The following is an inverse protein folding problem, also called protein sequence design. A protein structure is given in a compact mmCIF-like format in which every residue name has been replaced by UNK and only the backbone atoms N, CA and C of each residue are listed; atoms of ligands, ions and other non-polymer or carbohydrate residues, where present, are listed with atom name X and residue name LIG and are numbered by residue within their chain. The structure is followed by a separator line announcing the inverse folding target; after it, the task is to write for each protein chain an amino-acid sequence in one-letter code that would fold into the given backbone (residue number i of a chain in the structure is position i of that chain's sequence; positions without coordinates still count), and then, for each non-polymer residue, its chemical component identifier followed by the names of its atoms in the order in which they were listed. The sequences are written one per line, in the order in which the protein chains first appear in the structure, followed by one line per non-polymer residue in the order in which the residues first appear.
data_IF_843315532159
#
_entry.id   IF_843315532159
#
_cell.length_a   1.000
_cell.length_b   1.000
_cell.length_c   1.000
_cell.angle_alpha   90.00
_cell.angle_beta   90.00
_cell.angle_gamma   90.00
#
_symmetry.space_group_name_H-M   'P 1'
#
loop_
_entity.id
_entity.type
_entity.pdbx_description
1 polymer ?
#
# COMPACT_ATOMS: atom_id res chain seq x y z
N UNK A 1 23.64 27.19 -27.56
CA UNK A 1 23.28 26.35 -27.71
C UNK A 1 23.00 25.05 -26.19
N UNK A 2 24.52 25.28 -25.45
CA UNK A 2 24.49 24.77 -24.28
C UNK A 2 24.22 25.23 -22.83
N UNK A 3 23.61 26.47 -22.87
CA UNK A 3 22.70 26.92 -21.73
C UNK A 3 21.38 26.83 -21.76
N UNK A 4 20.58 26.45 -22.63
CA UNK A 4 19.18 25.64 -22.61
C UNK A 4 19.66 24.41 -22.40
N UNK A 5 20.28 23.49 -22.48
CA UNK A 5 20.38 22.44 -22.13
C UNK A 5 20.79 22.07 -20.39
N UNK A 6 21.68 22.80 -20.16
CA UNK A 6 21.90 23.21 -18.84
C UNK A 6 20.46 23.74 -17.71
N UNK A 7 20.19 24.58 -18.33
CA UNK A 7 18.49 24.93 -17.79
C UNK A 7 17.27 23.46 -17.55
N UNK A 8 17.51 22.85 -18.43
CA UNK A 8 16.46 21.80 -18.56
C UNK A 8 16.92 20.31 -18.07
N UNK A 9 18.23 20.60 -17.61
CA UNK A 9 18.69 19.33 -17.30
C UNK A 9 18.63 19.61 -15.57
N UNK A 10 18.87 20.99 -15.17
CA UNK A 10 18.58 21.31 -13.48
C UNK A 10 17.13 20.97 -12.88
N UNK A 11 16.17 21.69 -13.86
CA UNK A 11 14.81 21.55 -14.25
C UNK A 11 14.42 19.87 -13.84
N UNK A 12 14.49 18.93 -14.57
CA UNK A 12 14.72 17.39 -13.87
C UNK A 12 15.13 16.64 -12.65
N UNK A 13 16.20 17.62 -12.01
CA UNK A 13 16.48 17.27 -10.92
C UNK A 13 15.52 17.90 -9.36
N UNK A 14 14.58 18.85 -9.92
CA UNK A 14 14.03 18.87 -8.63
C UNK A 14 12.22 18.21 -8.56
N UNK A 15 12.14 16.93 -9.28
CA UNK A 15 11.52 16.17 -9.03
C UNK A 15 11.70 14.87 -8.72
N UNK A 16 12.79 14.93 -7.89
CA UNK A 16 12.68 13.54 -6.42
C UNK A 16 11.21 14.10 -5.89
N UNK A 17 10.21 12.94 -6.29
CA UNK A 17 9.19 12.22 -5.37
C UNK A 17 9.87 12.15 -4.58
N UNK A 18 9.60 12.77 -2.94
CA UNK A 18 10.01 11.69 -1.59
C UNK A 18 9.00 11.35 -1.56
N UNK A 19 9.00 10.12 -1.59
CA UNK A 19 8.10 8.83 -0.78
C UNK A 19 8.14 8.58 0.61
N UNK A 20 7.49 9.29 1.24
CA UNK A 20 7.47 9.76 2.74
C UNK A 20 7.04 8.54 3.02
N UNK A 21 8.15 7.45 3.83
CA UNK A 21 7.97 6.26 4.62
C UNK A 21 6.82 6.39 5.63
N UNK A 22 5.40 6.33 4.67
CA UNK A 22 4.50 6.35 5.82
C UNK A 22 4.57 4.73 5.86
N UNK A 23 3.95 4.50 6.95
CA UNK A 23 3.53 3.12 6.75
C UNK A 23 2.73 2.67 5.58
N UNK A 24 3.58 1.40 4.80
CA UNK A 24 3.12 0.85 3.17
C UNK A 24 1.68 -0.19 3.54
N UNK A 25 1.08 -0.04 4.14
CA UNK A 25 -0.32 -0.59 4.28
C UNK A 25 -0.61 -1.09 3.14
N UNK A 26 -0.84 0.24 2.05
CA UNK A 26 -1.10 -0.53 0.96
C UNK A 26 -0.39 -1.89 -0.04
N UNK A 27 0.88 -1.52 0.14
CA UNK A 27 1.81 -2.62 -0.11
C UNK A 27 1.78 -4.00 0.38
N UNK A 28 1.45 -3.86 2.30
CA UNK A 28 1.48 -4.94 2.74
C UNK A 28 -0.14 -5.64 2.73
N UNK A 29 -1.10 -4.46 2.64
CA UNK A 29 -2.41 -5.24 2.43
C UNK A 29 -2.33 -5.84 1.06
N UNK A 30 -1.85 -5.55 -0.20
CA UNK A 30 -1.54 -6.54 -1.33
C UNK A 30 -1.46 -7.89 -1.16
N UNK A 31 -0.27 -7.44 -0.39
CA UNK A 31 0.76 -9.00 -0.33
C UNK A 31 -0.02 -9.70 0.61
N UNK A 32 -0.95 -9.61 1.94
CA UNK A 32 -2.00 -9.86 2.60
C UNK A 32 -3.21 -10.69 1.57
N UNK A 33 -4.43 -9.52 0.37
CA UNK A 33 -4.71 -9.94 -0.25
C UNK A 33 -4.47 -11.22 -0.73
N UNK A 34 -3.75 -11.39 -1.36
CA UNK A 34 -3.13 -12.45 -2.41
C UNK A 34 -2.59 -13.57 -2.01
N UNK A 35 -2.09 -13.50 -0.41
CA UNK A 35 -1.78 -14.74 0.22
C UNK A 35 -3.26 -15.23 0.74
N UNK A 36 -4.22 -14.67 1.23
CA UNK A 36 -5.34 -15.14 1.33
C UNK A 36 -6.60 -15.80 0.12
N UNK A 37 -5.99 -15.32 -1.42
CA UNK A 37 -6.99 -15.55 -2.14
C UNK A 37 -8.04 -14.30 -2.93
N UNK A 38 -7.88 -13.40 -2.10
CA UNK A 38 -8.91 -12.14 -1.92
C UNK A 38 -8.57 -11.32 -2.78
N UNK A 39 -9.34 -9.80 -2.80
CA UNK A 39 -8.75 -8.52 -3.10
C UNK A 39 -8.99 -7.52 -1.97
N UNK A 40 -7.94 -6.69 -2.14
CA UNK A 40 -7.81 -5.53 -0.96
C UNK A 40 -8.98 -4.98 -1.19
N UNK A 41 -9.58 -4.34 -0.31
CA UNK A 41 -10.71 -3.50 -0.40
C UNK A 41 -10.76 -2.11 0.55
N UNK A 42 -9.86 -2.42 1.56
CA UNK A 42 -8.98 -1.66 2.67
C UNK A 42 -8.00 -1.07 3.07
N UNK A 43 -6.70 -0.30 3.17
CA UNK A 43 -5.66 -0.79 4.22
C UNK A 43 -5.59 0.54 4.51
N UNK A 44 -5.27 0.52 6.01
CA UNK A 44 -5.21 1.70 6.55
C UNK A 44 -4.11 1.42 7.98
N UNK A 45 -3.44 2.46 7.99
CA UNK A 45 -2.47 2.58 9.28
C UNK A 45 -3.08 2.78 10.36
N UNK A 46 -2.81 1.93 11.69
CA UNK A 46 -2.77 2.43 12.91
C UNK A 46 -2.14 2.40 13.85
N UNK A 47 -1.97 2.50 15.00
CA UNK A 47 -1.41 2.42 15.99
C UNK A 47 -1.85 1.11 17.34
N UNK A 48 -1.08 0.80 17.24
CA UNK A 48 -1.84 -0.94 18.77
C UNK A 48 -0.75 -0.78 19.39
N UNK A 49 -0.83 -0.65 20.73
CA UNK A 49 0.09 -1.34 21.45
C UNK A 49 1.63 -0.23 21.21
N UNK A 50 1.32 1.35 21.04
CA UNK A 50 2.82 1.58 20.06
C UNK A 50 3.52 1.43 19.36
N UNK A 51 2.55 0.46 18.29
CA UNK A 51 3.45 -0.49 17.36
C UNK A 51 2.46 0.56 16.07
N UNK A 52 3.16 0.95 14.76
CA UNK A 52 3.10 0.91 13.77
C UNK A 52 1.96 -0.34 13.26
N UNK A 53 0.51 -0.33 12.85
CA UNK A 53 -0.03 -1.66 12.18
C UNK A 53 -0.70 -0.84 10.99
N UNK A 54 -1.30 -2.42 10.59
CA UNK A 54 -2.49 -1.94 8.95
C UNK A 54 -3.44 -2.26 9.61
N UNK A 55 -4.38 -2.18 9.19
CA UNK A 55 -5.91 -2.74 9.34
C UNK A 55 -5.72 -3.30 7.97
N UNK A 56 -5.91 -4.00 7.69
CA UNK A 56 -6.39 -5.09 6.11
C UNK A 56 -7.70 -5.38 5.76
N UNK A 57 -8.73 -4.99 4.94
CA UNK A 57 -10.09 -5.78 4.98
C UNK A 57 -9.89 -6.35 3.63
N UNK A 58 -9.95 -7.84 3.79
CA UNK A 58 -10.03 -8.15 2.20
C UNK A 58 -11.39 -8.66 1.81
N UNK A 59 -11.72 -8.69 0.91
CA UNK A 59 -13.04 -9.33 0.71
C UNK A 59 -12.65 -11.12 -0.62
N UNK A 60 -12.90 -12.07 0.30
CA UNK A 60 -12.23 -13.49 -0.57
C UNK A 60 -13.64 -13.86 -1.18
N UNK A 61 -13.85 -14.03 -2.56
CA UNK A 61 -14.82 -13.80 -3.45
C UNK A 61 -15.23 -15.83 -3.00
N UNK A 62 -16.47 -15.86 -3.59
CA UNK A 62 -17.54 -17.08 -3.52
C UNK A 62 -17.16 -17.99 -4.73
N UNK A 63 -17.02 -19.47 -3.94
CA UNK A 63 -15.77 -20.69 -4.61
C UNK A 63 -16.89 -21.38 -4.35
N UNK A 64 -17.81 -22.25 -5.43
CA UNK A 64 -18.48 -22.99 -4.99
C UNK A 64 -19.68 -23.33 -4.06
N UNK A 65 -20.59 -22.06 -4.73
CA UNK A 65 -21.50 -21.82 -3.55
C UNK A 65 -21.34 -21.32 -2.44
N UNK A 66 -20.08 -20.93 -1.78
CA UNK A 66 -20.27 -20.39 -0.85
C UNK A 66 -20.44 -18.99 -0.55
N UNK A 67 -20.79 -18.61 0.46
CA UNK A 67 -20.48 -17.19 1.22
C UNK A 67 -19.46 -16.35 0.48
N UNK A 68 -19.30 -15.10 0.18
CA UNK A 68 -18.02 -14.45 -0.17
C UNK A 68 -18.03 -14.37 1.46
N UNK A 69 -16.62 -13.72 1.72
CA UNK A 69 -16.23 -13.38 3.21
C UNK A 69 -15.31 -12.79 3.08
N UNK A 70 -15.74 -11.43 3.90
CA UNK A 70 -15.37 -10.26 4.64
C UNK A 70 -14.53 -10.48 5.53
N UNK A 71 -13.25 -10.34 5.34
CA UNK A 71 -11.62 -10.95 5.99
C UNK A 71 -10.84 -9.30 6.81
N UNK A 72 -11.20 -8.93 7.98
CA UNK A 72 -10.37 -8.28 8.70
C UNK A 72 -9.57 -8.34 9.77
N UNK A 73 -7.95 -7.70 9.32
CA UNK A 73 -6.84 -8.75 10.06
C UNK A 73 -6.19 -7.76 10.21
N UNK A 74 -5.35 -7.45 11.25
CA UNK A 74 -4.28 -6.49 11.83
C UNK A 74 -2.55 -7.30 11.68
N UNK A 75 -2.07 -6.44 10.88
CA UNK A 75 -0.82 -6.83 10.51
C UNK A 75 0.55 -5.81 11.00
N UNK A 76 1.61 -6.12 11.07
CA UNK A 76 2.85 -5.08 10.87
C UNK A 76 2.92 -3.98 9.91
N UNK A 77 3.30 -3.02 10.04
CA UNK A 77 3.39 -2.36 9.23
C UNK A 77 4.94 -2.30 8.56
N UNK A 78 5.72 -2.97 8.67
CA UNK A 78 7.07 -3.29 8.59
C UNK A 78 7.64 -3.83 7.17
#
# INVERSE_FOLDING_TARGET
MMDKIFLFAMLLCLIRLDSVLAADCAGVGKRVANQQGGMLTRSMPIVQNGKNMCVVVIVVPAHNGQKSRRVEVIVPAD
#
